data_IF_561781467674
#
_entry.id   IF_561781467674
#
_cell.length_a   1.000
_cell.length_b   1.000
_cell.length_c   1.000
_cell.angle_alpha   90.00
_cell.angle_beta   90.00
_cell.angle_gamma   90.00
#
_symmetry.space_group_name_H-M   'P 1'
#
loop_
_entity.id
_entity.type
_entity.pdbx_description
1 polymer ?
#
# COMPACT_ATOMS: atom_id res chain seq x y z
N UNK A 1 -12.57 67.08 31.53
CA UNK A 1 -11.36 66.11 31.17
C UNK A 1 -11.36 65.04 30.15
N UNK A 2 -11.31 64.81 29.18
CA UNK A 2 -11.51 63.47 28.45
C UNK A 2 -10.90 62.47 28.98
N UNK A 3 -11.53 61.34 29.68
CA UNK A 3 -10.76 59.71 28.78
C UNK A 3 -10.69 59.14 28.02
N UNK A 4 -9.98 58.95 27.30
CA UNK A 4 -9.95 58.48 26.47
C UNK A 4 -9.88 56.97 26.70
N UNK A 5 -10.88 55.93 26.75
CA UNK A 5 -10.50 54.41 26.98
C UNK A 5 -10.18 54.01 25.49
N UNK A 6 -9.02 53.25 25.71
CA UNK A 6 -8.68 52.87 24.62
C UNK A 6 -9.08 51.60 24.44
N UNK A 7 -10.35 51.00 23.84
CA UNK A 7 -10.25 49.47 23.87
C UNK A 7 -9.74 49.02 23.22
N UNK A 8 -8.48 48.01 23.52
CA UNK A 8 -7.77 47.16 22.87
C UNK A 8 -8.66 45.56 22.54
N UNK A 9 -9.04 45.84 20.99
CA UNK A 9 -9.78 44.92 20.65
C UNK A 9 -8.63 43.65 20.42
N UNK A 10 -9.02 42.55 21.09
CA UNK A 10 -7.28 42.20 20.87
C UNK A 10 -8.40 41.05 19.86
N UNK A 11 -7.78 40.71 18.66
CA UNK A 11 -8.38 39.97 17.55
C UNK A 11 -7.12 39.02 17.51
N UNK A 12 -8.50 37.89 18.69
CA UNK A 12 -8.20 36.49 18.35
C UNK A 12 -7.82 36.09 16.89
N UNK A 13 -6.60 36.39 16.57
CA UNK A 13 -6.70 35.02 15.30
C UNK A 13 -6.75 34.07 14.85
N UNK A 14 -7.88 33.08 15.53
CA UNK A 14 -7.67 31.98 15.37
C UNK A 14 -7.27 31.14 14.10
N UNK A 15 -5.66 30.83 14.12
CA UNK A 15 -5.27 29.89 13.33
C UNK A 15 -5.73 28.89 13.50
N UNK A 16 -6.41 28.18 12.43
CA UNK A 16 -7.05 27.30 12.48
C UNK A 16 -6.06 26.64 11.29
N UNK A 17 -5.46 25.55 12.19
CA UNK A 17 -4.26 24.53 12.13
C UNK A 17 -5.05 23.75 10.83
N UNK A 18 -5.44 24.27 9.58
CA UNK A 18 -5.99 23.21 8.25
C UNK A 18 -5.01 22.05 8.79
N UNK A 19 -5.02 21.05 9.33
CA UNK A 19 -4.27 19.85 9.22
C UNK A 19 -4.98 19.32 7.92
N UNK A 20 -4.29 19.26 6.98
CA UNK A 20 -4.20 18.83 5.56
C UNK A 20 -4.61 17.11 5.69
N UNK A 21 -5.12 16.64 5.70
CA UNK A 21 -4.99 15.19 5.10
C UNK A 21 -3.78 15.23 3.87
N UNK A 22 -2.97 14.51 3.87
CA UNK A 22 -2.03 14.39 2.81
C UNK A 22 -2.64 13.24 2.12
N UNK A 23 -3.86 13.24 1.71
CA UNK A 23 -4.42 12.41 1.16
C UNK A 23 -3.85 12.32 -0.89
N UNK A 24 -2.34 11.79 -0.45
CA UNK A 24 -2.18 11.81 -1.54
C UNK A 24 -2.15 10.06 -2.39
N UNK A 25 -2.01 10.01 -3.42
CA UNK A 25 -1.90 8.74 -4.13
C UNK A 25 -1.23 7.74 -3.32
N UNK A 26 -1.25 6.46 -2.61
CA UNK A 26 -0.14 5.40 -2.01
C UNK A 26 1.03 5.24 -3.45
N UNK A 27 2.16 4.92 -2.75
CA UNK A 27 3.62 4.81 -3.49
C UNK A 27 3.37 3.66 -4.02
N UNK A 28 3.96 2.91 -5.14
CA UNK A 28 3.54 1.49 -5.68
C UNK A 28 4.93 1.14 -5.92
N UNK A 29 5.34 -0.28 -5.01
CA UNK A 29 6.45 -0.55 -5.02
C UNK A 29 6.30 -1.96 -6.18
N UNK A 30 7.27 -2.42 -7.25
CA UNK A 30 7.51 -3.32 -8.01
C UNK A 30 8.88 -4.41 -7.57
N UNK A 31 9.58 -3.78 -7.47
CA UNK A 31 10.80 -4.23 -6.63
C UNK A 31 11.59 -4.57 -5.07
N UNK A 32 11.93 -5.99 -5.07
CA UNK A 32 11.78 -6.64 -4.05
C UNK A 32 12.82 -6.16 -2.88
N UNK A 33 14.46 -5.96 -4.21
CA UNK A 33 15.53 -4.84 -3.51
C UNK A 33 15.47 -4.02 -2.59
N UNK A 34 14.12 -2.97 -3.01
CA UNK A 34 14.08 -1.93 -2.46
C UNK A 34 12.88 -1.88 -1.12
N UNK A 35 13.65 -1.13 -0.08
CA UNK A 35 12.96 -0.98 1.38
C UNK A 35 11.62 -0.15 1.33
N UNK A 36 10.41 -0.71 1.26
CA UNK A 36 9.27 0.25 1.24
C UNK A 36 9.20 0.75 2.54
N UNK A 37 9.41 2.10 2.37
CA UNK A 37 9.57 3.04 3.69
C UNK A 37 8.10 4.09 3.70
N UNK A 38 7.57 3.83 4.27
CA UNK A 38 5.85 4.51 4.91
C UNK A 38 6.05 5.19 6.27
N UNK A 39 4.70 5.53 6.64
CA UNK A 39 4.47 6.26 7.88
C UNK A 39 2.89 5.52 8.32
N UNK A 40 3.64 5.39 10.19
CA UNK A 40 2.27 4.59 10.22
C UNK A 40 0.44 5.42 10.05
N UNK A 41 -0.09 4.56 9.46
CA UNK A 41 -1.69 4.96 8.75
C UNK A 41 -1.08 4.98 7.24
N UNK A 42 -0.24 5.18 7.35
CA UNK A 42 0.09 5.75 5.72
C UNK A 42 -0.40 4.34 4.56
N UNK A 43 -0.82 4.36 3.56
CA UNK A 43 -0.95 3.04 2.67
C UNK A 43 0.16 2.99 1.64
N UNK A 44 0.68 1.82 1.16
CA UNK A 44 1.07 1.11 -0.19
C UNK A 44 0.57 0.53 -1.04
N UNK A 45 1.49 0.25 -2.24
CA UNK A 45 0.52 -0.79 -2.98
C UNK A 45 1.57 -1.77 -3.48
N UNK A 46 2.10 -3.01 -3.17
CA UNK A 46 2.81 -3.79 -4.34
C UNK A 46 2.26 -4.08 -5.24
N UNK A 47 2.64 -3.89 -6.46
CA UNK A 47 2.61 -4.36 -8.02
C UNK A 47 3.34 -5.65 -8.52
N UNK A 48 2.75 -6.64 -8.82
CA UNK A 48 3.57 -7.84 -9.49
C UNK A 48 2.92 -8.01 -10.63
N UNK A 49 3.91 -8.73 -11.41
CA UNK A 49 3.07 -9.53 -12.86
C UNK A 49 2.47 -10.64 -12.37
N UNK A 50 1.27 -11.14 -12.66
CA UNK A 50 0.97 -12.00 -12.67
C UNK A 50 -0.09 -12.33 -14.09
N UNK A 51 -0.63 -13.73 -13.71
CA UNK A 51 -1.60 -13.82 -15.42
C UNK A 51 -2.47 -15.24 -14.32
N UNK A 52 -3.72 -14.34 -14.72
CA UNK A 52 -4.97 -15.23 -14.09
C UNK A 52 -5.44 -16.48 -14.96
N UNK A 53 -4.93 -16.41 -16.15
CA UNK A 53 -5.18 -17.70 -16.88
C UNK A 53 -4.90 -18.87 -16.67
N UNK A 54 -3.43 -18.53 -15.69
CA UNK A 54 -2.74 -20.03 -15.66
C UNK A 54 -2.91 -20.69 -14.09
N UNK A 55 -3.98 -20.04 -13.33
CA UNK A 55 -4.51 -20.45 -12.14
C UNK A 55 -3.43 -19.85 -10.61
N UNK A 56 -2.35 -19.53 -11.20
CA UNK A 56 -1.65 -18.33 -10.04
C UNK A 56 -1.88 -17.52 -9.86
N UNK A 57 -2.08 -17.20 -8.38
CA UNK A 57 -2.02 -16.00 -7.66
C UNK A 57 -1.32 -15.67 -6.30
N UNK A 58 -0.61 -14.26 -6.12
CA UNK A 58 0.18 -13.98 -5.45
C UNK A 58 -0.76 -14.25 -3.77
N UNK A 59 0.03 -14.79 -3.12
CA UNK A 59 -0.19 -15.00 -1.68
C UNK A 59 0.71 -14.26 -0.76
N UNK A 60 0.25 -13.35 0.40
CA UNK A 60 0.83 -12.93 1.25
C UNK A 60 1.22 -13.27 2.48
N UNK A 61 2.11 -13.28 3.30
CA UNK A 61 2.30 -13.52 4.69
C UNK A 61 3.04 -12.51 5.03
N UNK A 62 2.39 -11.96 6.12
CA UNK A 62 2.75 -10.93 6.97
C UNK A 62 2.27 -10.69 8.32
N UNK A 63 2.82 -9.68 9.36
CA UNK A 63 2.23 -9.86 10.32
C UNK A 63 1.38 -8.78 10.55
N UNK A 64 -0.01 -9.03 11.06
CA UNK A 64 -1.42 -8.79 10.98
C UNK A 64 -0.84 -7.77 12.08
N UNK A 65 -1.01 -7.46 12.90
CA UNK A 65 -0.80 -6.84 13.72
C UNK A 65 0.39 -5.31 13.42
N UNK A 66 1.33 -5.67 12.65
CA UNK A 66 1.93 -4.31 11.78
C UNK A 66 1.41 -3.93 10.71
N UNK A 67 0.80 -4.45 9.66
CA UNK A 67 0.71 -4.24 8.94
C UNK A 67 -1.17 -5.10 8.15
N UNK A 68 -1.66 -4.14 7.13
CA UNK A 68 -2.99 -4.80 7.02
C UNK A 68 -3.39 -5.03 5.52
N UNK A 69 -3.75 -5.90 5.12
CA UNK A 69 -3.81 -6.14 3.48
C UNK A 69 -5.14 -5.19 3.43
N UNK A 70 -5.25 -4.38 2.56
CA UNK A 70 -6.88 -3.50 2.57
C UNK A 70 -7.31 -3.90 1.10
N UNK A 71 -6.88 -4.50 0.12
CA UNK A 71 -7.64 -4.71 -1.10
C UNK A 71 -6.35 -5.57 -1.99
N UNK A 72 -6.83 -6.50 -2.89
CA UNK A 72 -5.92 -7.31 -3.83
C UNK A 72 -6.77 -7.26 -4.94
N UNK A 73 -6.25 -6.35 -6.39
CA UNK A 73 -7.00 -6.21 -7.33
C UNK A 73 -5.98 -6.91 -8.37
N UNK A 74 -6.36 -7.89 -9.57
CA UNK A 74 -5.67 -7.92 -10.66
C UNK A 74 -6.29 -7.09 -11.75
N UNK A 75 -5.44 -6.14 -12.23
CA UNK A 75 -5.48 -5.67 -13.81
C UNK A 75 -5.28 -6.27 -14.93
N UNK A 76 -5.77 -6.95 -15.80
CA UNK A 76 -5.37 -7.63 -17.21
C UNK A 76 -4.84 -6.18 -18.19
N UNK A 77 -3.22 -6.48 -18.49
CA UNK A 77 -2.71 -5.92 -19.31
C UNK A 77 -4.23 -5.44 -20.63
N UNK A 78 -3.43 -4.24 -21.15
CA UNK A 78 -4.08 -3.96 -22.52
C UNK A 78 -3.86 -4.92 -23.75
N UNK A 79 -5.47 -5.02 -24.31
CA UNK A 79 -5.33 -6.55 -25.24
C UNK A 79 -6.17 -6.30 -26.51
N UNK A 80 -6.09 -6.93 -27.14
CA UNK A 80 -7.02 -6.65 -28.79
C UNK A 80 -8.20 -7.70 -28.02
N UNK A 81 -9.47 -7.64 -28.51
CA UNK A 81 -11.03 -7.99 -28.34
C UNK A 81 -10.49 -10.00 -28.57
N UNK A 82 -10.73 -10.76 -27.82
CA UNK A 82 -10.65 -12.55 -28.10
C UNK A 82 -9.26 -13.22 -28.29
N UNK A 83 -8.38 -12.00 -27.31
CA UNK A 83 -6.96 -12.73 -26.90
C UNK A 83 -7.67 -13.67 -25.92
N UNK A 84 -6.70 -14.79 -25.37
CA UNK A 84 -7.01 -15.37 -24.41
C UNK A 84 -5.01 -15.45 -23.85
N UNK A 85 -4.76 -15.54 -22.61
CA UNK A 85 -3.81 -15.82 -21.69
C UNK A 85 -2.99 -14.64 -21.51
N UNK A 86 -3.84 -14.09 -21.58
CA UNK A 86 -3.00 -12.29 -21.29
C UNK A 86 -2.74 -12.11 -19.82
N UNK A 87 -1.36 -11.78 -19.79
CA UNK A 87 -1.22 -11.50 -18.34
C UNK A 87 -1.32 -9.74 -17.95
N UNK A 88 -1.44 -10.30 -16.71
CA UNK A 88 -1.70 -8.31 -15.90
C UNK A 88 -0.92 -8.31 -15.09
N UNK A 89 -1.22 -7.47 -13.73
CA UNK A 89 -0.55 -7.14 -12.54
C UNK A 89 -1.18 -6.68 -11.47
N UNK A 90 -0.88 -7.82 -10.38
CA UNK A 90 -1.54 -7.72 -9.13
C UNK A 90 -1.50 -6.52 -8.03
N UNK A 91 -2.41 -5.77 -8.01
CA UNK A 91 -2.21 -4.51 -7.04
C UNK A 91 -2.56 -5.27 -5.49
N UNK A 92 -1.74 -5.16 -4.45
CA UNK A 92 -1.71 -5.59 -3.24
C UNK A 92 -1.68 -4.26 -2.51
N UNK A 93 -2.52 -3.50 -1.78
CA UNK A 93 -2.95 -2.74 -1.13
C UNK A 93 -2.16 -3.11 0.69
N UNK A 94 -1.68 -2.37 1.27
CA UNK A 94 -1.19 -2.71 2.14
C UNK A 94 -1.65 -0.85 3.14
N UNK A 95 -2.01 -1.17 4.59
CA UNK A 95 -1.93 0.14 5.39
C UNK A 95 -1.18 -0.29 6.48
N UNK A 96 0.16 0.60 6.71
CA UNK A 96 1.00 0.64 7.65
C UNK A 96 0.15 0.87 8.87
N UNK A 97 -0.08 0.01 10.09
CA UNK A 97 -0.87 0.25 11.75
C UNK A 97 0.36 0.92 12.69
N UNK A 98 1.46 0.55 12.38
CA UNK A 98 2.79 0.40 13.69
C UNK A 98 3.94 1.03 12.93
N UNK A 99 4.75 1.94 13.91
CA UNK A 99 5.82 1.95 13.90
C UNK A 99 6.76 0.73 13.84
N UNK A 100 7.77 0.37 12.86
CA UNK A 100 8.55 -0.51 13.06
C UNK A 100 8.99 -0.68 12.17
N UNK A 101 10.06 -2.25 12.05
CA UNK A 101 10.46 -2.70 10.72
C UNK A 101 10.08 -4.61 10.84
N UNK A 102 9.07 -4.86 9.33
CA UNK A 102 8.64 -5.95 9.24
C UNK A 102 8.89 -6.30 7.73
N UNK A 103 8.14 -7.84 7.33
CA UNK A 103 8.74 -8.23 6.16
C UNK A 103 7.24 -8.52 5.42
N UNK A 104 7.28 -8.72 4.04
CA UNK A 104 5.99 -9.38 3.62
C UNK A 104 6.46 -10.24 3.01
N UNK A 105 6.28 -11.52 2.40
CA UNK A 105 6.76 -12.68 2.20
C UNK A 105 5.09 -12.85 0.98
N UNK A 106 5.62 -13.06 -0.08
CA UNK A 106 4.53 -13.17 -1.56
C UNK A 106 5.15 -14.24 -1.91
N UNK A 107 4.15 -15.10 -2.26
CA UNK A 107 4.10 -16.32 -3.30
C UNK A 107 3.51 -16.55 -4.13
N UNK A 108 3.92 -17.04 -5.26
CA UNK A 108 3.30 -17.39 -6.42
C UNK A 108 2.87 -18.50 -6.26
N UNK A 109 1.73 -18.75 -6.54
CA UNK A 109 1.52 -20.28 -6.32
C UNK A 109 0.05 -20.46 -7.12
N UNK A 110 -0.31 -21.59 -7.29
CA UNK A 110 -1.70 -22.59 -7.41
C UNK A 110 -2.66 -22.69 -6.12
N UNK A 111 -3.43 -22.38 -5.88
CA UNK A 111 -4.06 -22.55 -4.64
C UNK A 111 -4.20 -23.62 -4.46
N UNK A 112 -4.54 -24.89 -5.29
CA UNK A 112 -4.98 -26.05 -4.99
C UNK A 112 -4.10 -26.81 -5.07
N UNK A 113 -2.50 -26.40 -4.84
CA UNK A 113 -1.21 -27.40 -4.96
C UNK A 113 -1.30 -27.03 -3.46
N UNK A 114 -0.64 -28.76 -2.81
CA UNK A 114 -0.41 -28.58 -1.57
C UNK A 114 1.36 -28.77 -1.66
N UNK A 115 1.79 -27.63 -0.68
CA UNK A 115 3.08 -27.87 -0.19
C UNK A 115 3.84 -26.64 -1.08
N UNK A 116 5.30 -26.67 -2.11
CA UNK A 116 5.90 -26.19 -2.67
C UNK A 116 5.85 -26.41 -3.88
N UNK A 117 5.34 -26.04 -5.20
CA UNK A 117 5.35 -26.23 -6.75
C UNK A 117 6.28 -26.21 -7.62
N UNK A 118 6.69 -26.57 -8.44
CA UNK A 118 8.00 -26.81 -9.50
C UNK A 118 7.74 -25.22 -9.76
N UNK A 119 7.24 -24.10 -9.94
CA UNK A 119 6.87 -23.04 -10.64
C UNK A 119 6.42 -22.23 -9.30
N UNK A 120 6.94 -22.39 -8.40
CA UNK A 120 6.20 -21.15 -7.06
C UNK A 120 7.32 -20.06 -7.29
N UNK A 121 6.26 -18.87 -7.26
CA UNK A 121 7.99 -18.10 -7.23
C UNK A 121 7.50 -17.52 -5.40
N UNK A 122 8.75 -16.96 -5.16
CA UNK A 122 8.59 -16.30 -3.54
C UNK A 122 9.55 -14.99 -4.11
N UNK A 123 8.92 -14.01 -3.54
CA UNK A 123 8.98 -12.78 -3.10
C UNK A 123 9.31 -12.16 -1.78
N UNK A 124 10.29 -11.29 -0.82
CA UNK A 124 10.58 -10.78 0.18
C UNK A 124 10.51 -9.34 -0.21
N UNK A 125 9.72 -8.69 0.83
CA UNK A 125 9.54 -7.11 0.63
C UNK A 125 10.19 -6.37 2.26
N UNK A 126 10.99 -6.03 2.26
CA UNK A 126 11.37 -5.29 3.67
C UNK A 126 10.35 -3.98 3.95
N UNK A 127 10.11 -4.11 4.92
CA UNK A 127 8.92 -2.02 5.18
C UNK A 127 9.40 -1.71 6.40
N UNK A 128 9.93 -0.31 6.22
CA UNK A 128 10.23 0.21 7.37
C UNK A 128 8.92 1.06 7.82
N UNK A 129 8.50 1.38 8.78
CA UNK A 129 7.30 2.12 9.37
C UNK A 129 7.95 3.40 10.05
N UNK A 130 7.81 4.39 9.86
CA UNK A 130 8.34 5.23 10.82
C UNK A 130 7.04 6.56 11.91
#
# INVERSE_FOLDING_TARGET
MRKHAFGVVLVLVAFLMVTGCSGGKPNTYTDPSSTISVRSNQEFIIALEANATTGFAWEAVYDESILQLVSQNYVPDEHEEGMVGVGGTDHLRFKALKTGKTEIELTYKQPWVEGEGEYDQHLTFKVEIK
#
